data_IF_300645120813
#
_entry.id   IF_300645120813
#
_cell.length_a   1.000
_cell.length_b   1.000
_cell.length_c   1.000
_cell.angle_alpha   90.00
_cell.angle_beta   90.00
_cell.angle_gamma   90.00
#
_symmetry.space_group_name_H-M   'P 1'
#
loop_
_entity.id
_entity.type
_entity.pdbx_description
1 polymer ?
#
# COMPACT_ATOMS: atom_id res chain seq x y z
N UNK A 1 11.14 6.47 -30.12
CA UNK A 1 9.82 6.02 -30.02
C UNK A 1 8.75 6.84 -29.94
N UNK A 2 8.53 7.97 -30.83
CA UNK A 2 7.55 8.96 -31.62
C UNK A 2 6.49 7.77 -32.54
N UNK A 3 7.25 6.86 -32.95
CA UNK A 3 6.59 6.01 -33.97
C UNK A 3 4.97 5.56 -34.06
N UNK A 4 4.22 5.51 -32.64
CA UNK A 4 3.19 4.61 -32.05
C UNK A 4 2.15 6.12 -32.05
N UNK A 5 2.44 7.12 -32.24
CA UNK A 5 1.29 8.34 -31.52
C UNK A 5 0.12 8.80 -32.54
N UNK A 6 0.93 8.80 -33.76
CA UNK A 6 0.20 9.35 -34.94
C UNK A 6 -0.90 9.22 -35.46
N UNK A 7 -1.81 7.87 -35.00
CA UNK A 7 -3.07 7.01 -35.30
C UNK A 7 -3.21 6.49 -33.98
N UNK A 8 -4.13 6.34 -32.79
CA UNK A 8 -3.95 5.20 -32.02
C UNK A 8 -5.57 5.28 -32.43
N UNK A 9 -5.86 3.99 -32.21
CA UNK A 9 -7.58 3.54 -31.82
C UNK A 9 -7.82 4.50 -30.71
N UNK A 10 -9.45 4.73 -30.77
CA UNK A 10 -9.71 5.85 -29.58
C UNK A 10 -9.75 5.45 -28.37
N UNK A 11 -10.01 3.62 -28.49
CA UNK A 11 -10.04 2.77 -27.21
C UNK A 11 -8.94 2.43 -26.74
N UNK A 12 -7.45 2.81 -27.20
CA UNK A 12 -6.33 2.58 -27.18
C UNK A 12 -6.15 3.07 -25.65
N UNK A 13 -5.83 2.26 -24.15
CA UNK A 13 -5.30 2.97 -23.29
C UNK A 13 -3.84 2.46 -23.28
N UNK A 14 -2.96 2.83 -22.41
CA UNK A 14 -1.66 2.15 -21.57
C UNK A 14 -1.72 2.61 -20.58
N UNK A 15 -1.42 1.59 -19.26
CA UNK A 15 -1.28 1.60 -17.78
C UNK A 15 0.11 1.30 -18.10
N UNK A 16 0.51 2.15 -16.65
CA UNK A 16 2.36 2.11 -16.40
C UNK A 16 2.21 1.63 -15.05
N UNK A 17 2.83 0.95 -14.08
CA UNK A 17 2.77 0.94 -12.95
C UNK A 17 4.75 0.85 -12.69
N UNK A 18 5.20 1.87 -11.80
CA UNK A 18 6.41 2.14 -11.18
C UNK A 18 6.43 2.29 -9.93
N UNK A 19 7.64 1.82 -9.00
CA UNK A 19 7.76 2.51 -7.74
C UNK A 19 8.44 3.73 -7.90
N UNK A 20 8.13 4.62 -7.14
CA UNK A 20 9.12 6.11 -7.32
C UNK A 20 10.55 5.32 -6.55
N UNK A 21 11.61 6.20 -7.53
CA UNK A 21 12.86 6.37 -7.07
C UNK A 21 12.93 7.05 -5.92
N UNK A 22 14.53 5.80 -5.05
CA UNK A 22 14.61 6.44 -3.91
C UNK A 22 15.08 7.90 -3.98
N UNK A 23 15.57 8.54 -5.07
CA UNK A 23 15.62 10.22 -5.28
C UNK A 23 14.87 10.99 -5.38
N UNK A 24 14.48 11.94 -5.05
CA UNK A 24 12.92 12.66 -5.54
C UNK A 24 13.62 13.06 -7.13
N UNK A 25 14.49 13.22 -7.11
CA UNK A 25 15.09 13.97 -8.34
C UNK A 25 15.71 13.19 -9.59
N UNK A 26 15.17 11.92 -10.05
CA UNK A 26 15.23 10.99 -10.84
C UNK A 26 14.05 10.38 -10.73
N UNK A 27 13.57 9.94 -12.18
CA UNK A 27 12.71 9.03 -12.36
C UNK A 27 12.98 7.96 -13.52
N UNK A 28 12.57 6.97 -13.02
CA UNK A 28 12.70 5.53 -14.01
C UNK A 28 11.64 5.94 -15.17
N UNK A 29 11.08 6.82 -15.21
CA UNK A 29 9.93 6.74 -16.31
C UNK A 29 10.30 8.23 -17.18
N UNK A 30 10.71 8.25 -18.04
CA UNK A 30 10.97 9.29 -18.67
C UNK A 30 9.75 10.81 -19.24
N UNK A 31 10.67 11.86 -18.98
CA UNK A 31 9.53 13.03 -18.38
C UNK A 31 8.51 13.12 -19.85
N UNK A 32 8.96 13.33 -21.17
CA UNK A 32 7.91 13.28 -21.63
C UNK A 32 6.66 11.94 -21.66
N UNK A 33 7.26 11.17 -21.64
CA UNK A 33 5.87 10.27 -21.07
C UNK A 33 5.08 10.57 -20.12
N UNK A 34 5.38 11.07 -18.80
CA UNK A 34 5.09 11.89 -17.37
C UNK A 34 4.09 12.91 -17.37
N UNK A 35 4.74 13.76 -18.49
CA UNK A 35 4.05 14.82 -18.92
C UNK A 35 2.67 14.40 -19.53
N UNK A 36 2.80 13.42 -20.90
CA UNK A 36 1.37 13.44 -21.01
C UNK A 36 0.52 12.21 -20.58
N UNK A 37 0.89 11.69 -19.38
CA UNK A 37 0.27 10.58 -18.61
C UNK A 37 -0.41 11.28 -17.75
N UNK A 38 -1.84 10.42 -17.28
CA UNK A 38 -2.53 10.88 -16.20
C UNK A 38 -1.57 9.93 -15.04
N UNK A 39 -1.39 11.09 -13.90
CA UNK A 39 -0.52 10.18 -13.09
C UNK A 39 -1.59 9.93 -11.79
N UNK A 40 -1.36 8.95 -11.14
CA UNK A 40 -2.61 7.87 -10.25
C UNK A 40 -0.90 7.47 -8.94
N UNK A 41 -1.33 8.17 -7.68
CA UNK A 41 -0.76 7.59 -6.95
C UNK A 41 -1.32 6.88 -6.31
N UNK A 42 -1.47 5.88 -5.56
CA UNK A 42 -2.01 4.73 -4.37
C UNK A 42 -0.85 4.83 -3.24
N UNK A 43 -1.52 5.87 -2.19
CA UNK A 43 -0.92 6.16 -0.78
C UNK A 43 -1.64 4.72 -0.32
N UNK A 44 -0.77 4.34 0.93
CA UNK A 44 -1.10 3.52 2.02
C UNK A 44 -2.38 4.20 3.06
N UNK A 45 -3.73 3.23 3.11
CA UNK A 45 -4.22 4.13 4.11
C UNK A 45 -3.92 4.23 5.20
N UNK A 46 -4.56 5.91 5.73
CA UNK A 46 -4.15 6.56 6.93
C UNK A 46 -5.00 6.32 8.04
N UNK A 47 -4.23 6.21 9.32
CA UNK A 47 -4.98 6.44 10.05
C UNK A 47 -5.19 4.35 10.55
N UNK A 48 -5.45 4.89 12.15
CA UNK A 48 -5.39 3.22 12.82
C UNK A 48 -6.58 2.91 12.35
N UNK A 49 -8.13 2.97 11.96
CA UNK A 49 -8.57 2.17 12.11
C UNK A 49 -8.79 2.17 10.05
N UNK A 50 -8.26 2.52 9.30
CA UNK A 50 -8.20 1.97 8.27
C UNK A 50 -6.94 1.02 8.29
N UNK A 51 -6.08 1.18 8.70
CA UNK A 51 -5.27 0.20 9.17
C UNK A 51 -5.29 -0.97 9.57
N UNK A 52 -6.71 -1.34 10.84
CA UNK A 52 -7.02 -2.28 11.20
C UNK A 52 -8.13 -3.30 10.64
N UNK A 53 -9.09 -2.48 9.15
CA UNK A 53 -9.83 -2.84 8.37
C UNK A 53 -8.64 -3.86 7.39
N UNK A 54 -7.51 -2.83 6.60
CA UNK A 54 -6.73 -3.96 6.05
C UNK A 54 -5.76 -4.97 6.69
N UNK A 55 -5.69 -5.11 7.73
CA UNK A 55 -4.98 -5.65 8.35
C UNK A 55 -6.14 -7.24 9.05
N UNK A 56 -7.18 -7.17 8.73
CA UNK A 56 -8.66 -7.84 9.23
C UNK A 56 -8.74 -8.17 7.79
N UNK A 57 -8.55 -7.72 6.83
CA UNK A 57 -8.61 -8.55 5.37
C UNK A 57 -7.80 -9.55 4.68
N UNK A 58 -6.72 -9.22 5.88
CA UNK A 58 -5.85 -10.57 5.18
C UNK A 58 -6.38 -11.74 5.93
N UNK A 59 -7.57 -11.99 6.60
CA UNK A 59 -7.95 -13.11 7.25
C UNK A 59 -9.01 -13.62 6.80
N UNK A 60 -9.51 -15.02 6.24
CA UNK A 60 -10.49 -15.33 5.61
C UNK A 60 -11.78 -15.37 6.88
N UNK A 61 -12.98 -15.80 6.29
CA UNK A 61 -13.97 -16.36 7.57
C UNK A 61 -13.79 -17.51 8.06
N UNK A 62 -13.29 -18.34 7.36
CA UNK A 62 -12.99 -19.49 7.25
C UNK A 62 -11.72 -19.78 9.20
N UNK A 63 -10.82 -19.20 8.65
CA UNK A 63 -9.63 -18.53 9.25
C UNK A 63 -10.25 -18.09 10.83
N UNK A 64 -11.47 -16.82 11.20
CA UNK A 64 -11.82 -16.63 12.13
C UNK A 64 -12.55 -17.85 12.79
N UNK A 65 -13.01 -18.87 11.70
CA UNK A 65 -14.18 -20.02 12.65
C UNK A 65 -13.27 -21.06 12.70
N UNK A 66 -11.52 -21.24 12.36
CA UNK A 66 -10.77 -22.13 12.49
C UNK A 66 -10.66 -23.02 14.23
N UNK A 67 -11.20 -22.35 15.33
CA UNK A 67 -11.23 -22.57 16.29
C UNK A 67 -12.06 -22.71 17.20
N UNK A 68 -12.07 -23.88 18.05
CA UNK A 68 -12.97 -24.20 18.76
C UNK A 68 -13.64 -23.24 19.95
N UNK A 69 -12.56 -22.20 20.27
CA UNK A 69 -12.92 -21.09 21.20
C UNK A 69 -12.53 -20.05 20.16
N UNK A 70 -13.47 -19.39 19.34
CA UNK A 70 -13.65 -18.25 18.43
C UNK A 70 -13.69 -16.73 19.11
N UNK A 71 -14.45 -17.37 20.40
CA UNK A 71 -14.14 -15.29 20.95
C UNK A 71 -13.18 -15.11 21.44
N UNK A 72 -12.47 -15.88 21.78
CA UNK A 72 -10.75 -15.77 22.38
C UNK A 72 -9.85 -15.35 21.28
N UNK A 73 -10.00 -16.37 20.72
CA UNK A 73 -9.15 -16.06 19.02
C UNK A 73 -9.49 -14.81 18.19
N UNK A 74 -10.73 -14.63 18.09
CA UNK A 74 -10.85 -13.05 17.95
C UNK A 74 -10.29 -12.26 18.40
N UNK A 75 -10.64 -12.21 19.44
CA UNK A 75 -10.01 -11.14 19.99
C UNK A 75 -8.63 -10.81 20.39
N UNK A 76 -7.63 -11.55 20.75
CA UNK A 76 -6.36 -12.18 20.15
C UNK A 76 -6.07 -11.49 18.53
N UNK A 77 -6.64 -12.15 17.51
CA UNK A 77 -6.45 -11.60 16.04
C UNK A 77 -6.76 -9.96 16.20
N UNK A 78 -7.58 -9.69 16.35
CA UNK A 78 -8.24 -7.92 16.86
C UNK A 78 -6.89 -7.23 17.35
N UNK A 79 -6.56 -7.70 18.68
CA UNK A 79 -5.29 -7.30 19.28
C UNK A 79 -4.28 -7.25 18.77
N UNK A 80 -4.18 -8.22 17.65
CA UNK A 80 -2.43 -8.26 17.05
C UNK A 80 -2.87 -6.96 15.60
N UNK A 81 -4.25 -6.99 15.10
CA UNK A 81 -4.35 -6.54 14.13
C UNK A 81 -4.43 -4.50 14.59
N UNK A 82 -4.88 -4.70 15.82
CA UNK A 82 -4.53 -3.09 16.19
C UNK A 82 -3.19 -3.24 16.71
N UNK A 83 -2.34 -3.96 17.19
CA UNK A 83 -0.87 -3.89 17.46
C UNK A 83 -0.29 -2.79 16.14
N UNK A 84 -0.24 -3.81 14.93
CA UNK A 84 0.14 -4.08 13.29
C UNK A 84 -0.10 -2.67 13.01
N UNK A 85 -1.89 -2.03 13.56
CA UNK A 85 -2.20 -0.43 12.67
C UNK A 85 -1.54 0.43 13.73
N UNK A 86 -0.89 0.01 14.88
CA UNK A 86 -0.16 1.18 15.66
C UNK A 86 0.98 1.57 15.64
N UNK A 87 2.13 0.23 15.14
CA UNK A 87 2.83 0.36 14.67
C UNK A 87 3.31 1.09 12.97
N UNK A 88 1.80 0.96 11.92
CA UNK A 88 2.40 1.25 10.84
C UNK A 88 2.01 2.81 11.04
N UNK A 89 1.00 3.67 11.63
CA UNK A 89 0.72 4.84 11.71
C UNK A 89 2.25 5.38 12.39
N UNK A 90 2.83 5.01 13.43
CA UNK A 90 4.38 4.93 14.45
C UNK A 90 5.09 5.29 13.38
N UNK A 91 5.27 4.43 12.69
CA UNK A 91 6.04 4.22 11.08
C UNK A 91 6.39 6.32 10.34
N UNK A 92 5.32 6.67 10.42
CA UNK A 92 5.22 8.18 9.67
C UNK A 92 5.94 9.35 10.65
N UNK A 93 6.16 8.93 12.22
CA UNK A 93 7.45 9.65 12.31
C UNK A 93 8.55 9.60 12.68
N UNK A 94 9.12 9.23 11.46
CA UNK A 94 10.46 8.62 10.89
C UNK A 94 11.14 8.89 12.71
N UNK A 95 12.45 8.76 12.82
CA UNK A 95 13.08 9.14 14.08
C UNK A 95 12.38 9.40 15.51
N UNK A 96 11.21 10.17 15.28
CA UNK A 96 10.46 10.43 16.59
C UNK A 96 9.71 9.21 16.91
N UNK A 97 9.19 8.12 15.89
CA UNK A 97 8.55 6.99 15.92
C UNK A 97 9.26 5.85 16.38
N UNK A 98 10.60 6.06 15.63
CA UNK A 98 11.44 5.01 15.73
C UNK A 98 13.35 5.03 15.79
N UNK A 99 13.85 4.52 16.56
CA UNK A 99 15.55 4.84 16.11
C UNK A 99 16.22 3.85 15.38
N UNK A 100 15.81 3.02 14.80
CA UNK A 100 15.98 2.90 13.40
C UNK A 100 14.99 1.94 12.81
N UNK A 101 14.31 2.32 11.41
CA UNK A 101 13.30 1.75 10.58
C UNK A 101 13.77 0.95 10.44
N UNK A 102 12.65 -0.82 11.23
CA UNK A 102 12.08 -2.10 10.44
C UNK A 102 11.68 -2.32 9.90
N UNK A 103 11.84 -2.83 8.67
CA UNK A 103 10.94 -3.63 7.62
C UNK A 103 9.88 -4.50 8.15
N UNK A 104 8.78 -3.72 8.76
CA UNK A 104 7.42 -4.82 9.35
C UNK A 104 6.75 -4.41 8.13
N UNK A 105 6.59 -5.93 7.84
CA UNK A 105 5.33 -6.27 6.44
C UNK A 105 4.73 -7.42 7.37
N UNK A 106 2.99 -6.72 6.23
CA UNK A 106 1.99 -7.41 6.36
C UNK A 106 2.52 -8.95 5.87
#
# INVERSE_FOLDING_TARGET
MEQCSENPHDDYRLFISAEPSLDPHESIIPQGILESAIKITNEPPSGIQANIHKALDNFTQETLESCSKETEFKAILFALCYYHAVLAERRKFGAQGWNRVSNFKS
#
